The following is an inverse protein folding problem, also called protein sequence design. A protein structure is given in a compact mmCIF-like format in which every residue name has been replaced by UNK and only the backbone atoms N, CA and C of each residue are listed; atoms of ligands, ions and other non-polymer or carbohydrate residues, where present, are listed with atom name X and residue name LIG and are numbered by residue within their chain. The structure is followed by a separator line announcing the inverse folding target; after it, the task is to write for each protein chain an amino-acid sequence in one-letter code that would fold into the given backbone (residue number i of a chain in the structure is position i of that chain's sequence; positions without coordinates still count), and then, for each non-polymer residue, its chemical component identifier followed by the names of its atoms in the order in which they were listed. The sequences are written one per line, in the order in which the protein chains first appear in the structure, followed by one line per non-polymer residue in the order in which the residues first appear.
data_IF_823316740400
#
_entry.id   IF_823316740400
#
_cell.length_a   1.000
_cell.length_b   1.000
_cell.length_c   1.000
_cell.angle_alpha   90.00
_cell.angle_beta   90.00
_cell.angle_gamma   90.00
#
_symmetry.space_group_name_H-M   'P 1'
#
loop_
_entity.id
_entity.type
_entity.pdbx_description
1 polymer ?
#
# COMPACT_ATOMS: atom_id res chain seq x y z
N UNK A 1 -8.54 -19.67 8.71
CA UNK A 1 -8.89 -19.78 10.27
C UNK A 1 -7.76 -21.52 11.16
N UNK A 2 -6.81 -22.05 9.76
CA UNK A 2 -6.22 -22.82 10.32
C UNK A 2 -4.93 -22.40 11.44
N UNK A 3 -4.56 -21.29 10.32
CA UNK A 3 -3.52 -20.63 10.95
C UNK A 3 -3.48 -20.08 12.48
N UNK A 4 -4.96 -19.08 13.03
CA UNK A 4 -4.99 -18.67 14.39
C UNK A 4 -5.19 -20.20 15.36
N UNK A 5 -5.05 -21.34 14.70
CA UNK A 5 -5.57 -22.63 15.52
C UNK A 5 -3.82 -22.88 15.87
N UNK A 6 -3.14 -23.13 14.99
CA UNK A 6 -1.73 -23.55 15.04
C UNK A 6 -0.80 -22.75 15.64
N UNK A 7 -0.79 -21.51 15.63
CA UNK A 7 -0.65 -20.05 16.26
C UNK A 7 -0.98 -19.47 17.64
N UNK A 8 -1.94 -20.07 17.94
CA UNK A 8 -3.30 -19.88 18.98
C UNK A 8 -3.16 -17.94 19.12
N UNK A 9 -3.19 -17.40 17.96
CA UNK A 9 -3.38 -16.16 18.03
C UNK A 9 -5.04 -15.86 16.99
N UNK A 10 -5.74 -15.01 17.54
CA UNK A 10 -6.71 -14.08 17.20
C UNK A 10 -6.81 -14.17 15.68
N UNK A 11 -8.11 -14.60 14.57
CA UNK A 11 -8.00 -14.98 13.48
C UNK A 11 -8.22 -13.27 13.12
N UNK A 12 -8.28 -11.95 14.01
CA UNK A 12 -8.26 -10.50 13.51
C UNK A 12 -6.80 -10.03 13.64
N UNK A 13 -5.89 -10.73 14.29
CA UNK A 13 -4.24 -10.61 14.05
C UNK A 13 -3.73 -10.85 13.20
N UNK A 14 -3.90 -12.27 12.50
CA UNK A 14 -3.46 -11.86 11.05
C UNK A 14 -3.78 -11.55 10.10
N UNK A 15 -2.62 -11.18 9.54
CA UNK A 15 -2.67 -9.97 8.45
C UNK A 15 -2.19 -10.67 7.01
N UNK A 16 -3.08 -10.26 6.10
CA UNK A 16 -2.49 -10.86 4.94
C UNK A 16 -1.35 -10.00 4.06
N UNK A 17 -0.27 -10.23 3.79
CA UNK A 17 0.42 -9.82 3.05
C UNK A 17 1.06 -9.77 1.84
N UNK A 18 0.28 -9.21 0.88
CA UNK A 18 1.10 -9.55 -0.70
C UNK A 18 1.91 -9.01 -1.65
N UNK A 19 2.80 -9.11 -2.41
CA UNK A 19 3.47 -8.37 -2.77
C UNK A 19 3.24 -7.16 -3.77
N UNK A 20 3.39 -6.37 -3.45
CA UNK A 20 2.87 -4.74 -4.04
C UNK A 20 4.03 -4.25 -4.45
N UNK A 21 3.33 -3.40 -5.81
CA UNK A 21 4.37 -3.14 -6.65
C UNK A 21 5.50 -1.82 -6.52
N UNK A 22 4.74 -1.10 -4.90
CA UNK A 22 5.17 -0.10 -4.39
C UNK A 22 4.78 -0.03 -3.06
N UNK A 23 5.75 0.25 -2.21
CA UNK A 23 5.89 0.57 -0.97
C UNK A 23 4.72 1.30 -0.30
N UNK A 24 4.16 2.36 -0.87
CA UNK A 24 3.27 3.14 -0.31
C UNK A 24 1.97 2.68 -0.37
N UNK A 25 1.44 1.38 -1.32
CA UNK A 25 0.67 0.61 -0.75
C UNK A 25 0.31 -0.17 0.60
N UNK A 26 1.76 -0.31 1.06
CA UNK A 26 1.44 -0.94 2.48
C UNK A 26 0.71 -0.50 3.56
N UNK A 27 0.58 1.34 3.91
CA UNK A 27 -0.30 1.71 4.66
C UNK A 27 -1.91 1.36 4.56
N UNK A 28 -1.91 1.06 3.11
CA UNK A 28 -3.23 1.03 2.56
C UNK A 28 -4.01 0.11 2.90
N UNK A 29 -3.14 -1.68 2.30
CA UNK A 29 -3.12 -2.81 2.72
C UNK A 29 -3.56 -3.27 4.29
N UNK A 30 -2.98 -2.71 4.90
CA UNK A 30 -2.91 -2.41 6.86
C UNK A 30 -3.89 -2.39 6.80
N UNK A 31 -4.42 -1.02 6.32
CA UNK A 31 -5.39 0.04 7.04
C UNK A 31 -7.33 -1.26 6.33
N UNK A 32 -6.89 -1.75 5.37
CA UNK A 32 -8.17 -2.71 4.78
C UNK A 32 -8.34 -3.76 5.55
N UNK A 33 -7.65 -3.97 6.51
CA UNK A 33 -7.41 -5.88 7.25
C UNK A 33 -7.64 -5.13 8.59
N UNK A 34 -8.11 -3.56 9.31
CA UNK A 34 -8.18 -3.03 10.43
C UNK A 34 -6.98 -3.88 11.79
N UNK A 35 -5.53 -3.87 10.86
CA UNK A 35 -4.66 -4.07 11.33
C UNK A 35 -3.22 -3.16 12.37
N UNK A 36 -4.36 -1.39 12.43
CA UNK A 36 -4.07 -0.41 13.00
C UNK A 36 -5.03 -0.75 14.35
N UNK A 37 -6.31 -1.46 14.20
CA UNK A 37 -6.68 -0.98 15.55
C UNK A 37 -6.47 -2.40 16.03
N UNK A 38 -6.55 -3.26 15.68
CA UNK A 38 -5.38 -5.22 16.23
C UNK A 38 -4.37 -4.52 17.57
N UNK A 39 -3.48 -4.04 16.50
CA UNK A 39 -2.65 -2.87 17.11
C UNK A 39 -2.36 -2.41 18.07
N UNK A 40 -3.43 -1.08 18.63
CA UNK A 40 -4.04 -0.80 19.10
C UNK A 40 -4.23 -1.42 20.46
N UNK A 41 -5.09 -2.22 20.07
CA UNK A 41 -5.74 -3.15 21.25
C UNK A 41 -4.55 -3.93 21.65
N UNK A 42 -3.78 -4.64 21.07
CA UNK A 42 -3.24 -5.62 21.38
C UNK A 42 -1.80 -4.57 22.64
N UNK A 43 -1.65 -3.38 22.04
CA UNK A 43 -0.86 -2.61 23.15
C UNK A 43 -1.67 -1.79 23.46
N UNK A 44 -2.93 -2.47 24.39
CA UNK A 44 -3.80 -1.31 25.42
C UNK A 44 -3.67 -0.47 25.00
N UNK A 45 -3.88 0.45 23.96
CA UNK A 45 -3.80 1.67 23.32
C UNK A 45 -4.78 2.26 23.07
N UNK A 46 -6.11 1.78 22.76
CA UNK A 46 -7.30 1.99 22.36
C UNK A 46 -7.83 3.40 22.97
N UNK A 47 -7.48 3.24 24.15
CA UNK A 47 -8.28 4.25 25.17
C UNK A 47 -7.37 5.79 25.02
N UNK A 48 -6.76 5.69 24.62
CA UNK A 48 -5.23 6.78 24.28
C UNK A 48 -5.92 7.27 23.35
N UNK A 49 -6.29 6.63 22.16
CA UNK A 49 -6.71 7.29 20.91
C UNK A 49 -7.80 7.58 20.49
N UNK A 50 -9.27 7.27 21.54
CA UNK A 50 -10.38 7.79 21.40
C UNK A 50 -10.34 8.61 22.56
N UNK A 51 -9.81 8.81 23.75
CA UNK A 51 -10.16 9.51 24.81
C UNK A 51 -9.57 10.94 24.72
N UNK A 52 -8.36 10.58 23.83
CA UNK A 52 -7.36 11.87 23.42
C UNK A 52 -7.92 12.27 21.95
N UNK A 53 -7.73 13.87 21.77
CA UNK A 53 -7.78 14.51 20.19
C UNK A 53 -6.81 13.74 19.76
N UNK A 54 -6.39 12.19 19.08
CA UNK A 54 -5.49 12.20 18.61
C UNK A 54 -6.33 11.97 16.72
N UNK A 55 -5.85 12.87 16.38
CA UNK A 55 -5.81 13.55 14.80
C UNK A 55 -5.58 12.43 14.26
N UNK A 56 -6.38 11.40 13.89
CA UNK A 56 -6.35 10.24 12.98
C UNK A 56 -5.43 10.00 12.36
N UNK A 57 -4.10 9.22 11.90
CA UNK A 57 -3.77 9.98 10.65
C UNK A 57 -4.00 10.00 9.73
N UNK A 58 -4.66 11.03 8.99
CA UNK A 58 -5.22 11.06 8.09
C UNK A 58 -4.66 10.32 6.85
N UNK A 59 -5.47 9.25 6.44
CA UNK A 59 -5.41 7.74 5.44
C UNK A 59 -5.20 8.54 3.72
N UNK A 60 -5.85 9.65 4.01
CA UNK A 60 -6.00 10.58 2.51
C UNK A 60 -4.55 10.86 2.16
N UNK A 61 -3.77 11.23 2.90
CA UNK A 61 -2.35 11.64 2.94
C UNK A 61 -1.14 10.46 1.97
N UNK A 62 -1.80 9.26 2.45
CA UNK A 62 -1.24 7.66 1.70
C UNK A 62 -1.74 7.80 0.59
N UNK A 63 -3.34 7.49 0.34
CA UNK A 63 -3.89 7.47 -0.72
C UNK A 63 -3.32 8.69 -2.03
N UNK A 64 -3.06 9.65 -1.45
CA UNK A 64 -2.49 11.01 -2.58
C UNK A 64 -1.47 10.45 -3.04
N UNK A 65 -0.53 10.21 -2.33
CA UNK A 65 0.91 9.80 -2.70
C UNK A 65 1.24 9.08 -3.20
N UNK A 66 -0.02 7.75 -2.92
CA UNK A 66 -0.06 6.49 -3.86
C UNK A 66 -0.47 6.61 -5.60
N UNK A 67 -1.46 7.72 -5.14
CA UNK A 67 -2.32 8.37 -7.16
C UNK A 67 -0.96 8.89 -7.52
N UNK A 68 -0.50 9.69 -6.80
CA UNK A 68 0.98 10.56 -7.52
C UNK A 68 2.23 9.29 -7.92
N UNK A 69 2.74 8.57 -6.86
CA UNK A 69 3.69 8.15 -7.82
C UNK A 69 3.33 6.68 -8.89
N UNK A 70 1.74 6.41 -8.89
CA UNK A 70 1.46 5.34 -10.11
C UNK A 70 1.43 6.42 -11.26
N UNK A 71 0.65 7.57 -10.83
CA UNK A 71 0.55 8.29 -11.99
C UNK A 71 2.00 8.93 -12.46
N UNK A 72 2.62 8.96 -11.56
CA UNK A 72 4.30 9.48 -12.05
C UNK A 72 5.33 8.09 -13.14
N UNK A 73 4.99 7.17 -12.39
CA UNK A 73 5.06 6.21 -13.28
C UNK A 73 4.79 5.52 -14.47
N UNK A 74 3.27 5.73 -14.95
CA UNK A 74 2.91 5.29 -15.67
C UNK A 74 3.33 6.80 -16.47
N UNK A 75 3.74 7.46 -16.55
CA UNK A 75 3.66 8.41 -17.23
C UNK A 75 4.82 9.06 -17.99
N UNK A 76 5.95 8.45 -17.05
CA UNK A 76 7.41 7.88 -17.37
C UNK A 76 7.40 6.56 -18.28
N UNK A 77 7.03 5.80 -17.94
CA UNK A 77 6.40 4.53 -18.73
C UNK A 77 6.48 4.82 -20.22
N UNK A 78 5.22 5.41 -20.39
CA UNK A 78 4.87 6.20 -21.75
C UNK A 78 5.55 7.28 -22.69
N UNK A 79 5.86 7.56 -21.73
CA UNK A 79 7.01 8.69 -22.46
C UNK A 79 8.21 7.89 -22.72
N UNK A 80 9.37 7.45 -22.27
CA UNK A 80 10.15 5.93 -22.25
C UNK A 80 9.65 5.53 -23.58
N UNK A 81 8.85 4.82 -23.74
CA UNK A 81 7.89 3.74 -24.72
C UNK A 81 7.57 5.01 -26.08
N UNK A 82 7.53 6.10 -25.45
CA UNK A 82 7.48 6.96 -27.02
C UNK A 82 8.45 7.11 -27.33
N UNK A 83 9.68 7.35 -26.98
CA UNK A 83 11.35 7.46 -26.71
C UNK A 83 11.55 6.41 -27.62
N UNK A 84 11.45 5.50 -27.26
CA UNK A 84 11.87 3.98 -27.49
C UNK A 84 11.13 3.62 -29.09
N UNK A 85 10.06 3.99 -29.22
CA UNK A 85 9.21 3.85 -30.51
C UNK A 85 10.01 4.46 -31.67
N UNK A 86 10.21 5.99 -31.12
CA UNK A 86 10.87 6.94 -31.72
C UNK A 86 12.07 6.49 -32.53
N UNK A 87 12.92 5.90 -31.90
CA UNK A 87 14.30 5.23 -32.08
C UNK A 87 14.20 4.36 -32.71
N UNK A 88 13.37 3.49 -32.88
CA UNK A 88 13.03 2.15 -33.82
C UNK A 88 12.61 2.57 -34.82
N UNK A 89 11.86 3.63 -35.18
CA UNK A 89 11.59 4.29 -36.32
C UNK A 89 12.97 4.97 -37.33
N UNK A 90 13.66 6.03 -36.28
CA UNK A 90 14.73 6.15 -37.17
C UNK A 90 15.60 5.48 -37.38
N UNK A 91 16.45 4.10 -36.45
CA UNK A 91 17.42 2.95 -37.01
C UNK A 91 16.75 1.62 -37.65
N UNK A 92 15.09 2.04 -38.48
CA UNK A 92 14.86 1.00 -39.15
C UNK A 92 14.92 -0.72 -38.54
N UNK A 93 15.14 -0.50 -37.62
CA UNK A 93 14.80 -2.13 -37.56
C UNK A 93 13.41 -1.99 -37.33
N UNK A 94 12.90 -2.70 -38.29
CA UNK A 94 11.19 -3.13 -38.77
C UNK A 94 11.19 -4.64 -38.17
N UNK A 95 10.65 -5.29 -36.97
CA UNK A 95 10.47 -6.64 -36.88
C UNK A 95 9.21 -6.86 -37.43
#
# INVERSE_FOLDING_TARGET
MKLSQFCHVEATNILNIHYVPNIWHIPLLLRNQNAHHSILKQLNLLNLVFGSTFHHPSFSKYHQITKFVINFTLLWLNSLLHNAAGLGNQFGLRY
#
